data_IF_925842110603
#
_entry.id   IF_925842110603
#
_cell.length_a   1.000
_cell.length_b   1.000
_cell.length_c   1.000
_cell.angle_alpha   90.00
_cell.angle_beta   90.00
_cell.angle_gamma   90.00
#
_symmetry.space_group_name_H-M   'P 1'
#
loop_
_entity.id
_entity.type
_entity.pdbx_description
1 polymer ?
#
# COMPACT_ATOMS: atom_id res chain seq x y z
N UNK A 1 -18.19 2.46 31.56
CA UNK A 1 -17.12 2.14 31.82
C UNK A 1 -17.05 0.70 31.15
N UNK A 2 -16.54 1.18 29.79
CA UNK A 2 -16.38 -0.42 28.70
C UNK A 2 -15.11 -0.76 28.91
N UNK A 3 -14.30 -1.67 28.99
CA UNK A 3 -13.14 -1.61 29.35
C UNK A 3 -12.25 -2.31 27.76
N UNK A 4 -11.86 -1.05 27.20
CA UNK A 4 -11.25 -1.06 25.82
C UNK A 4 -10.01 -2.15 26.00
N UNK A 5 -9.65 -3.54 25.56
CA UNK A 5 -8.94 -4.56 25.62
C UNK A 5 -7.87 -3.95 24.44
N UNK A 6 -6.65 -3.93 25.54
CA UNK A 6 -5.43 -3.78 24.61
C UNK A 6 -4.68 -4.07 23.91
N UNK A 7 -5.42 -4.36 22.61
CA UNK A 7 -5.02 -4.58 21.10
C UNK A 7 -5.40 -4.12 20.24
N UNK A 8 -5.06 -3.00 20.09
CA UNK A 8 -5.34 -1.82 19.03
C UNK A 8 -4.37 -3.13 17.24
N UNK A 9 -4.90 -2.12 16.36
CA UNK A 9 -4.72 -3.07 14.80
C UNK A 9 -3.26 -2.19 14.65
N UNK A 10 -3.02 -0.93 15.23
CA UNK A 10 -1.57 -0.69 15.35
C UNK A 10 -0.42 -1.27 15.73
N UNK A 11 -0.81 -1.68 16.67
CA UNK A 11 0.25 -2.53 17.71
C UNK A 11 0.53 -4.00 16.89
N UNK A 12 -1.00 -4.28 16.62
CA UNK A 12 -0.80 -5.28 15.54
C UNK A 12 0.21 -5.78 14.39
N UNK A 13 -0.33 -4.56 13.37
CA UNK A 13 0.57 -4.58 11.97
C UNK A 13 1.95 -4.24 12.74
N UNK A 14 2.58 -3.53 13.56
CA UNK A 14 4.06 -3.03 14.05
C UNK A 14 4.59 -4.64 14.72
N UNK A 15 3.72 -5.17 15.25
CA UNK A 15 4.35 -6.53 15.82
C UNK A 15 4.17 -7.61 15.02
N UNK A 16 2.92 -7.73 13.79
CA UNK A 16 3.05 -8.83 12.87
C UNK A 16 4.48 -8.70 11.95
N UNK A 17 4.67 -7.88 11.54
CA UNK A 17 6.12 -7.44 10.67
C UNK A 17 7.09 -7.93 11.34
N UNK A 18 7.63 -7.34 12.49
CA UNK A 18 8.34 -7.91 13.23
C UNK A 18 8.48 -9.59 14.08
N UNK A 19 7.41 -10.48 13.77
CA UNK A 19 7.40 -11.47 13.81
C UNK A 19 7.89 -12.36 12.56
N UNK A 20 7.08 -11.88 11.27
CA UNK A 20 7.53 -12.78 9.90
C UNK A 20 9.18 -11.79 9.66
N UNK A 21 9.84 -10.98 10.14
CA UNK A 21 11.03 -10.86 9.78
C UNK A 21 12.20 -12.14 11.47
N UNK A 22 11.55 -12.19 12.15
CA UNK A 22 12.26 -12.60 13.20
C UNK A 22 12.00 -14.35 12.85
N UNK A 23 10.94 -14.49 12.43
CA UNK A 23 10.95 -16.26 11.73
C UNK A 23 12.07 -16.63 10.94
N UNK A 24 12.06 -15.71 10.22
CA UNK A 24 13.10 -15.79 8.84
C UNK A 24 14.95 -16.02 9.16
N UNK A 25 14.82 -15.59 10.28
CA UNK A 25 16.55 -14.78 10.86
C UNK A 25 16.85 -15.48 11.57
N UNK A 26 17.23 -16.42 11.97
CA UNK A 26 17.49 -17.40 12.99
C UNK A 26 18.35 -16.37 14.38
N UNK A 27 17.73 -16.23 15.25
CA UNK A 27 18.05 -15.09 16.72
C UNK A 27 19.33 -14.57 16.48
N UNK A 28 19.21 -13.32 16.28
CA UNK A 28 19.97 -12.71 17.30
C UNK A 28 19.43 -11.17 17.57
N UNK A 29 18.96 -10.88 19.50
CA UNK A 29 18.58 -9.85 19.92
C UNK A 29 19.22 -9.06 18.91
N UNK A 30 18.53 -7.25 18.90
CA UNK A 30 18.75 -6.43 18.69
C UNK A 30 17.41 -5.29 19.10
N UNK A 31 18.39 -4.37 19.95
CA UNK A 31 17.07 -3.22 20.79
C UNK A 31 16.48 -2.66 19.97
N UNK A 32 15.24 -2.43 20.17
CA UNK A 32 14.27 -1.55 19.91
C UNK A 32 14.74 0.02 20.02
N UNK A 33 15.48 0.24 19.07
CA UNK A 33 15.40 1.59 18.46
C UNK A 33 14.03 2.42 18.77
N UNK A 34 13.65 3.36 19.29
CA UNK A 34 12.34 4.24 19.30
C UNK A 34 12.79 5.24 17.37
N UNK A 35 12.37 4.94 16.50
CA UNK A 35 12.38 5.76 15.46
C UNK A 35 11.93 6.79 15.25
N UNK A 36 12.49 8.05 15.49
CA UNK A 36 11.90 9.25 15.73
C UNK A 36 11.24 9.73 14.36
N UNK A 37 9.89 10.65 14.74
CA UNK A 37 9.28 10.85 13.20
C UNK A 37 9.80 11.70 12.38
N UNK A 38 10.50 11.19 11.17
CA UNK A 38 10.95 12.25 10.44
C UNK A 38 9.56 12.96 10.25
N UNK A 39 9.75 14.44 10.34
CA UNK A 39 8.57 15.10 9.10
C UNK A 39 9.19 15.60 8.22
N UNK A 40 8.56 15.11 7.27
CA UNK A 40 8.39 15.24 6.03
C UNK A 40 7.84 16.79 5.86
N UNK A 41 8.35 17.90 5.14
CA UNK A 41 7.59 19.44 5.05
C UNK A 41 6.52 19.45 3.86
N UNK A 42 5.20 19.64 4.18
CA UNK A 42 4.17 19.61 3.06
C UNK A 42 2.56 19.44 3.54
N UNK A 43 2.18 20.66 4.54
CA UNK A 43 0.73 20.75 5.09
C UNK A 43 -0.19 19.92 5.08
N UNK A 44 0.11 20.44 6.72
CA UNK A 44 -0.90 19.04 7.66
C UNK A 44 -0.62 17.59 8.28
N UNK A 45 -0.60 17.33 9.39
CA UNK A 45 -0.56 16.41 10.06
C UNK A 45 -1.54 15.33 9.42
N UNK A 46 -1.93 14.79 8.44
CA UNK A 46 -3.23 14.21 8.07
C UNK A 46 -2.77 12.54 9.04
N UNK A 47 -4.06 12.94 10.05
CA UNK A 47 -4.13 11.98 11.12
C UNK A 47 -5.08 10.33 9.95
N UNK A 48 -4.14 9.28 9.68
CA UNK A 48 -4.83 8.41 9.48
C UNK A 48 -5.01 7.18 10.22
N UNK A 49 -6.34 7.47 10.71
CA UNK A 49 -7.19 6.71 10.83
C UNK A 49 -7.16 5.09 10.76
N UNK A 50 -6.37 3.77 10.85
CA UNK A 50 -6.39 2.60 10.57
C UNK A 50 -7.32 1.82 11.72
N UNK A 51 -7.61 1.73 12.27
CA UNK A 51 -8.42 1.27 13.25
C UNK A 51 -9.87 1.51 12.73
N UNK A 52 -9.93 2.55 11.92
CA UNK A 52 -11.70 2.60 11.41
C UNK A 52 -11.97 1.25 10.36
N UNK A 53 -12.89 1.00 10.29
CA UNK A 53 -13.32 -0.16 9.48
C UNK A 53 -13.86 0.20 8.27
N UNK A 54 -13.68 -0.72 7.44
CA UNK A 54 -13.92 0.17 5.94
C UNK A 54 -14.51 -1.41 5.09
N UNK A 55 -15.42 -1.46 4.60
CA UNK A 55 -16.14 -2.36 4.19
C UNK A 55 -16.18 -2.33 2.84
N UNK A 56 -15.40 -3.47 2.18
CA UNK A 56 -15.19 -3.74 1.04
C UNK A 56 -16.25 -5.23 0.30
N UNK A 57 -17.39 -5.27 1.09
CA UNK A 57 -18.02 -6.82 0.55
C UNK A 57 -19.11 -5.66 -0.26
N UNK A 58 -19.52 -6.28 -1.54
CA UNK A 58 -20.47 -6.08 -2.53
C UNK A 58 -19.71 -4.56 -3.07
N UNK A 59 -18.44 -4.59 -3.63
CA UNK A 59 -17.51 -3.71 -4.25
C UNK A 59 -16.78 -3.89 -5.02
N UNK A 60 -17.25 -5.45 -5.51
CA UNK A 60 -16.62 -6.60 -6.75
C UNK A 60 -15.41 -6.92 -6.49
N UNK A 61 -14.78 -6.96 -5.02
CA UNK A 61 -13.66 -7.33 -4.66
C UNK A 61 -13.24 -8.54 -4.08
N UNK A 62 -12.18 -9.27 -5.18
CA UNK A 62 -11.80 -10.44 -5.14
C UNK A 62 -11.49 -11.01 -3.65
N UNK A 63 -10.71 -10.15 -2.83
CA UNK A 63 -10.66 -10.71 -1.73
C UNK A 63 -11.94 -11.03 -0.62
N UNK A 64 -12.66 -10.27 -0.61
CA UNK A 64 -13.87 -10.54 -0.29
C UNK A 64 -14.88 -11.24 -0.95
N UNK A 65 -15.55 -10.73 -1.87
CA UNK A 65 -16.72 -10.82 -2.91
C UNK A 65 -16.56 -12.36 -3.61
N UNK A 66 -15.04 -12.29 -4.19
CA UNK A 66 -14.73 -13.15 -4.90
C UNK A 66 -14.56 -14.77 -3.92
N UNK A 67 -14.09 -14.22 -2.30
CA UNK A 67 -13.88 -15.64 -1.76
C UNK A 67 -15.29 -16.24 -1.51
N UNK A 68 -15.86 -15.09 -0.43
CA UNK A 68 -17.64 -15.54 -0.36
C UNK A 68 -18.30 -16.25 -1.85
N UNK A 69 -18.15 -16.13 -2.92
CA UNK A 69 -18.56 -16.50 -3.77
C UNK A 69 -17.93 -18.53 -3.77
N UNK A 70 -17.06 -17.73 -4.09
CA UNK A 70 -16.16 -19.47 -4.25
C UNK A 70 -16.38 -20.03 -2.72
N UNK A 71 -16.43 -19.79 -1.84
CA UNK A 71 -16.33 -20.52 -0.52
C UNK A 71 -17.58 -20.61 0.38
N UNK A 72 -18.35 -19.89 0.06
CA UNK A 72 -19.66 -19.66 0.61
C UNK A 72 -19.68 -18.12 1.77
N UNK A 73 -21.01 -17.77 2.49
CA UNK A 73 -21.25 -17.42 3.27
C UNK A 73 -20.03 -17.36 4.83
N UNK A 74 -19.58 -18.57 4.99
CA UNK A 74 -18.62 -18.63 6.37
C UNK A 74 -17.73 -17.80 6.14
N UNK A 75 -16.90 -17.71 5.51
CA UNK A 75 -15.78 -16.69 5.11
C UNK A 75 -16.34 -15.46 5.44
N UNK A 76 -16.23 -15.42 7.20
CA UNK A 76 -15.96 -13.83 7.86
C UNK A 76 -14.75 -13.70 7.79
N UNK A 77 -13.49 -13.63 7.27
CA UNK A 77 -12.08 -12.65 7.51
C UNK A 77 -11.43 -13.06 5.85
N UNK A 78 -11.27 -12.20 4.84
CA UNK A 78 -10.71 -12.72 3.91
C UNK A 78 -9.49 -11.93 4.21
N UNK A 79 -8.36 -12.84 4.08
CA UNK A 79 -6.79 -12.62 4.53
C UNK A 79 -5.73 -13.66 3.04
N UNK A 80 -6.32 -13.90 1.95
CA UNK A 80 -5.97 -14.67 0.93
C UNK A 80 -5.05 -13.33 -0.01
N UNK A 81 -6.16 -12.36 -0.35
CA UNK A 81 -5.37 -11.91 -1.71
C UNK A 81 -4.76 -10.73 -0.29
N UNK A 82 -3.40 -10.42 -1.48
CA UNK A 82 -2.35 -9.08 -1.29
C UNK A 82 -2.88 -7.64 -1.14
N UNK A 83 -3.88 -7.27 -1.26
CA UNK A 83 -4.60 -5.72 -1.36
C UNK A 83 -5.22 -5.81 0.41
N UNK A 84 -5.04 -4.40 0.73
CA UNK A 84 -5.49 -3.92 2.12
C UNK A 84 -6.78 -3.15 2.56
N UNK A 85 -7.65 -3.42 3.47
CA UNK A 85 -8.73 -2.80 4.00
C UNK A 85 -8.75 -1.76 4.46
N UNK A 86 -8.13 -0.85 3.67
CA UNK A 86 -8.10 0.61 4.43
C UNK A 86 -8.49 1.77 2.93
N UNK A 87 -8.55 3.01 3.61
CA UNK A 87 -8.82 4.10 2.36
C UNK A 87 -7.64 4.50 2.25
N UNK A 88 -7.64 4.67 0.62
CA UNK A 88 -6.34 5.08 0.10
C UNK A 88 -5.83 6.61 0.20
N UNK A 89 -4.89 6.84 0.61
CA UNK A 89 -4.35 8.25 1.25
C UNK A 89 -5.20 9.06 0.38
N UNK A 90 -5.06 10.16 1.36
CA UNK A 90 -6.33 11.26 0.37
C UNK A 90 -5.32 11.78 -0.71
N UNK A 91 -4.20 11.92 -0.65
CA UNK A 91 -3.33 12.72 -2.29
C UNK A 91 -3.72 11.84 -3.43
N UNK A 92 -3.81 10.41 -2.62
CA UNK A 92 -4.57 9.83 -4.45
C UNK A 92 -6.12 10.19 -4.89
N UNK A 93 -6.89 9.91 -3.78
CA UNK A 93 -8.15 9.79 -3.88
C UNK A 93 -8.05 11.25 -4.48
N UNK A 94 -7.58 12.63 -4.22
CA UNK A 94 -7.64 14.02 -4.67
C UNK A 94 -7.23 14.11 -5.83
N UNK A 95 -6.03 13.27 -6.32
CA UNK A 95 -5.50 13.05 -7.72
C UNK A 95 -6.53 12.49 -9.00
N UNK A 96 -7.39 11.24 -7.93
CA UNK A 96 -7.86 10.54 -9.23
C UNK A 96 -9.36 11.55 -9.20
N UNK A 97 -9.83 12.05 -7.98
CA UNK A 97 -11.17 12.97 -8.37
C UNK A 97 -10.74 14.19 -9.42
N UNK A 98 -9.66 15.14 -9.07
CA UNK A 98 -9.25 16.05 -10.07
C UNK A 98 -9.30 15.36 -11.04
N UNK A 99 -8.47 14.18 -11.74
CA UNK A 99 -8.69 13.38 -13.23
C UNK A 99 -9.92 13.45 -13.62
N UNK A 100 -10.71 13.25 -12.56
CA UNK A 100 -11.96 12.75 -13.31
C UNK A 100 -13.09 14.48 -13.79
N UNK A 101 -12.28 15.47 -13.59
CA UNK A 101 -13.36 16.69 -14.03
C UNK A 101 -12.68 16.60 -15.13
N UNK A 102 -11.57 15.89 -15.56
CA UNK A 102 -11.49 16.34 -17.25
C UNK A 102 -12.26 15.00 -18.19
N UNK A 103 -13.03 15.37 -18.99
CA UNK A 103 -14.39 14.74 -19.32
C UNK A 103 -13.92 13.63 -20.36
N UNK A 104 -12.53 14.10 -20.87
CA UNK A 104 -12.28 13.74 -22.11
C UNK A 104 -11.46 12.39 -21.44
N UNK A 105 -11.20 10.58 -21.91
CA UNK A 105 -10.78 9.60 -21.67
C UNK A 105 -9.92 9.22 -22.77
N UNK A 106 -9.53 9.66 -23.98
CA UNK A 106 -8.61 9.28 -24.83
C UNK A 106 -7.05 8.60 -24.21
N UNK A 107 -6.40 8.62 -25.66
CA UNK A 107 -4.88 7.99 -25.18
C UNK A 107 -4.01 9.93 -24.22
N UNK A 108 -3.66 9.60 -23.18
CA UNK A 108 -2.37 10.40 -22.40
C UNK A 108 -1.64 10.01 -22.99
N UNK A 109 -0.52 10.74 -23.15
CA UNK A 109 0.54 11.11 -23.27
C UNK A 109 1.19 11.00 -21.83
N UNK A 110 2.17 10.48 -21.68
CA UNK A 110 3.09 10.52 -19.75
C UNK A 110 3.51 11.75 -20.16
N UNK A 111 3.41 12.80 -18.76
CA UNK A 111 4.18 13.83 -18.58
C UNK A 111 5.85 12.80 -17.90
N UNK A 112 6.76 13.60 -18.37
CA UNK A 112 8.25 13.39 -17.53
C UNK A 112 8.08 13.08 -15.89
N UNK A 113 7.32 14.61 -15.35
CA UNK A 113 6.96 14.07 -13.74
C UNK A 113 6.48 12.54 -13.48
N UNK A 114 6.02 11.81 -14.37
CA UNK A 114 6.33 10.48 -13.45
C UNK A 114 7.33 9.59 -13.58
N UNK A 115 8.31 9.95 -14.47
CA UNK A 115 9.25 8.95 -14.39
C UNK A 115 10.10 9.76 -13.22
N UNK A 116 10.16 10.91 -13.12
CA UNK A 116 11.21 11.37 -12.29
C UNK A 116 10.59 11.39 -10.67
N UNK A 117 9.33 11.00 -10.50
CA UNK A 117 8.50 10.61 -9.37
C UNK A 117 9.22 9.24 -8.64
N UNK A 118 9.36 8.19 -9.70
CA UNK A 118 9.91 7.11 -9.15
C UNK A 118 10.93 7.46 -8.97
N UNK A 119 11.59 7.84 -9.69
CA UNK A 119 13.25 7.88 -9.38
C UNK A 119 13.85 9.02 -8.20
N UNK A 120 12.99 9.87 -7.79
CA UNK A 120 12.62 10.55 -6.63
C UNK A 120 12.31 9.49 -5.68
N UNK A 121 11.36 8.88 -5.39
CA UNK A 121 11.14 8.11 -4.64
C UNK A 121 12.16 6.80 -4.26
N UNK A 122 12.57 6.05 -4.89
CA UNK A 122 13.64 5.49 -4.52
C UNK A 122 15.01 6.32 -3.88
N UNK A 123 15.48 7.16 -4.68
CA UNK A 123 16.16 7.85 -4.17
C UNK A 123 16.28 8.58 -2.38
N UNK A 124 15.16 9.03 -2.22
CA UNK A 124 14.85 9.20 -1.03
C UNK A 124 14.65 7.99 0.30
N UNK A 125 14.21 6.92 -0.51
CA UNK A 125 13.37 6.38 0.50
C UNK A 125 14.77 4.61 0.46
N UNK A 126 15.46 4.61 -0.43
CA UNK A 126 16.16 3.31 -0.59
C UNK A 126 17.68 3.97 -0.97
N UNK A 127 18.19 5.23 -1.21
CA UNK A 127 19.16 5.87 -1.54
C UNK A 127 19.82 5.21 -3.04
N UNK A 128 18.88 4.79 -4.14
CA UNK A 128 19.11 4.53 -5.00
C UNK A 128 19.50 5.25 -5.98
N UNK A 129 20.36 5.50 -7.00
CA UNK A 129 20.73 6.23 -8.01
C UNK A 129 20.15 5.61 -9.55
N UNK A 130 18.94 6.22 -9.64
CA UNK A 130 17.78 5.38 -10.98
C UNK A 130 18.16 6.59 -12.26
N UNK A 131 18.81 5.73 -13.04
CA UNK A 131 18.68 6.50 -14.94
C UNK A 131 17.07 6.72 -14.90
N UNK A 132 16.92 7.71 -15.01
CA UNK A 132 15.86 7.80 -15.91
C UNK A 132 14.86 7.22 -17.12
N UNK A 133 16.13 7.48 -17.77
CA UNK A 133 16.52 6.32 -19.10
C UNK A 133 16.10 4.81 -19.28
N UNK A 134 16.58 4.22 -18.34
CA UNK A 134 16.25 2.92 -18.27
C UNK A 134 15.03 2.52 -17.03
N UNK A 135 14.14 3.56 -16.60
CA UNK A 135 12.67 3.45 -16.68
C UNK A 135 11.97 2.78 -17.77
N UNK A 136 11.40 1.41 -17.54
CA UNK A 136 10.38 0.84 -18.56
C UNK A 136 9.07 0.60 -17.66
N UNK A 137 7.93 1.62 -17.75
CA UNK A 137 7.10 0.97 -17.64
C UNK A 137 6.19 0.41 -18.39
N UNK A 138 5.23 -0.80 -17.19
CA UNK A 138 4.47 -1.99 -17.76
C UNK A 138 3.05 -1.68 -16.89
N UNK A 139 2.10 -2.41 -16.83
CA UNK A 139 0.88 -2.67 -16.79
C UNK A 139 0.89 -3.15 -14.87
N UNK A 140 2.19 -4.10 -14.93
CA UNK A 140 2.06 -5.32 -13.73
C UNK A 140 3.55 -5.26 -13.49
N UNK A 141 3.49 -6.24 -12.44
CA UNK A 141 5.25 -6.66 -12.36
C UNK A 141 5.20 -7.96 -13.25
N UNK A 142 3.70 -8.70 -13.19
CA UNK A 142 3.54 -9.86 -14.04
C UNK A 142 3.92 -10.19 -15.47
N UNK A 143 3.00 -9.14 -15.74
CA UNK A 143 4.06 -8.36 -17.67
C UNK A 143 5.16 -8.09 -17.81
N UNK A 144 5.78 -7.70 -16.81
CA UNK A 144 7.36 -7.52 -16.75
C UNK A 144 8.08 -8.41 -16.44
N UNK A 145 7.66 -9.78 -15.45
CA UNK A 145 8.42 -10.56 -15.35
C UNK A 145 8.25 -11.37 -17.12
N UNK A 146 7.34 -11.73 -17.52
CA UNK A 146 7.07 -12.44 -19.30
C UNK A 146 7.43 -11.76 -20.00
N UNK A 147 8.10 -10.46 -20.02
CA UNK A 147 8.93 -10.00 -21.44
C UNK A 147 10.14 -9.68 -20.87
N UNK A 148 10.71 -10.01 -19.39
CA UNK A 148 12.55 -10.23 -18.98
C UNK A 148 12.58 -11.49 -19.16
N UNK A 149 11.98 -12.42 -19.29
CA UNK A 149 12.01 -13.97 -19.24
C UNK A 149 12.24 -14.80 -20.93
N UNK A 150 12.15 -13.70 -21.71
CA UNK A 150 11.52 -13.79 -23.07
C UNK A 150 13.15 -13.45 -24.08
#
# INVERSE_FOLDING_TARGET
MQQENGLNRRAFLKNAGMTAVLGAVGTRTAFAEELDVVESAGSGLQVYDFDEAYSRVDTDSIKWDSAIATYGEEIQVGMGIADMDFRAPQCITKALAERCEHENWGYLRRPSSYVEAIVDWNSRRYGLDIDPSTVVLTTGVHPGLIAALH
#
